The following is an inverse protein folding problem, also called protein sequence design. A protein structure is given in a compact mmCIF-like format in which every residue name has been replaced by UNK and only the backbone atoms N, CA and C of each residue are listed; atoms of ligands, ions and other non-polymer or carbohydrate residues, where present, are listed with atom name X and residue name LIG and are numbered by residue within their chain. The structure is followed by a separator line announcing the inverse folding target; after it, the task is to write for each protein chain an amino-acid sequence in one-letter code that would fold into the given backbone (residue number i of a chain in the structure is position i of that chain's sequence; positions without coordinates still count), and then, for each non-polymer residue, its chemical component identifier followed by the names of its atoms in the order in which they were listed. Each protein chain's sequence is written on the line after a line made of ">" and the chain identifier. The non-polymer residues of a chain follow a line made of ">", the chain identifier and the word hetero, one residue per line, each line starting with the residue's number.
data_IF_529196434918
#
_entry.id   IF_529196434918
#
_cell.length_a   1.000
_cell.length_b   1.000
_cell.length_c   1.000
_cell.angle_alpha   90.00
_cell.angle_beta   90.00
_cell.angle_gamma   90.00
#
_symmetry.space_group_name_H-M   'P 1'
#
loop_
_entity.id
_entity.type
_entity.pdbx_description
1 polymer ?
#
# COMPACT_ATOMS: atom_id res chain seq x y z
N UNK A 1 -60.55 -33.61 62.78
CA UNK A 1 -60.97 -33.97 61.48
C UNK A 1 -61.28 -32.22 60.76
N UNK A 2 -62.44 -31.72 61.17
CA UNK A 2 -62.13 -30.45 60.65
C UNK A 2 -61.04 -29.49 60.24
N UNK A 3 -60.63 -29.52 61.72
CA UNK A 3 -59.04 -28.33 61.56
C UNK A 3 -58.21 -28.96 60.47
N UNK A 4 -57.99 -30.48 60.11
CA UNK A 4 -57.29 -30.69 59.19
C UNK A 4 -57.16 -30.59 57.47
N UNK A 5 -58.71 -31.02 57.31
CA UNK A 5 -59.42 -30.07 56.04
C UNK A 5 -59.32 -29.06 55.87
N UNK A 6 -59.27 -27.97 56.98
CA UNK A 6 -59.46 -26.46 56.51
C UNK A 6 -57.74 -25.89 56.50
N UNK A 7 -56.65 -26.17 56.88
CA UNK A 7 -55.34 -26.30 56.17
C UNK A 7 -55.10 -26.97 55.33
N UNK A 8 -55.22 -27.78 55.16
CA UNK A 8 -55.17 -28.44 53.64
C UNK A 8 -55.99 -27.74 52.33
N UNK A 9 -57.07 -26.87 52.55
CA UNK A 9 -57.55 -26.27 51.58
C UNK A 9 -57.16 -24.70 51.55
N UNK A 10 -56.35 -24.45 52.95
CA UNK A 10 -56.17 -23.10 52.82
C UNK A 10 -54.63 -22.94 51.95
N UNK A 11 -53.86 -23.98 51.99
CA UNK A 11 -52.88 -24.13 51.51
C UNK A 11 -52.69 -24.68 49.91
N UNK A 12 -53.67 -25.44 49.83
CA UNK A 12 -54.00 -25.28 47.97
C UNK A 12 -54.17 -24.58 47.12
N UNK A 13 -55.45 -23.29 47.98
CA UNK A 13 -55.34 -21.73 47.57
C UNK A 13 -54.60 -20.96 47.63
N UNK A 14 -53.51 -20.79 48.63
CA UNK A 14 -52.51 -20.43 48.72
C UNK A 14 -51.23 -21.05 47.50
N UNK A 15 -50.70 -21.80 47.44
CA UNK A 15 -50.67 -22.89 46.30
C UNK A 15 -51.01 -22.25 44.71
N UNK A 16 -52.64 -22.53 44.97
CA UNK A 16 -53.18 -21.80 43.21
C UNK A 16 -52.88 -20.35 43.04
N UNK A 17 -52.82 -19.46 44.13
CA UNK A 17 -53.19 -18.45 43.88
C UNK A 17 -51.28 -17.44 43.75
N UNK A 18 -50.29 -18.23 44.14
CA UNK A 18 -48.77 -18.39 44.42
C UNK A 18 -48.37 -18.82 42.79
N UNK A 19 -49.62 -19.40 41.90
CA UNK A 19 -49.19 -20.16 40.45
C UNK A 19 -49.71 -19.28 39.61
N UNK A 20 -50.74 -18.54 39.96
CA UNK A 20 -51.63 -17.51 39.43
C UNK A 20 -50.69 -16.28 39.46
N UNK A 21 -50.53 -16.22 40.34
CA UNK A 21 -49.40 -14.74 40.64
C UNK A 21 -47.90 -15.25 40.02
N UNK A 22 -47.18 -15.82 40.54
CA UNK A 22 -45.88 -16.56 39.38
C UNK A 22 -46.03 -16.31 37.78
N UNK A 23 -47.15 -17.26 37.34
CA UNK A 23 -47.33 -17.10 36.06
C UNK A 23 -47.56 -15.40 35.06
N UNK A 24 -48.73 -14.43 36.16
CA UNK A 24 -48.90 -13.30 35.68
C UNK A 24 -47.54 -12.42 35.58
N UNK A 25 -46.79 -12.72 36.47
CA UNK A 25 -45.06 -12.19 36.58
C UNK A 25 -44.34 -12.46 35.43
N UNK A 26 -44.34 -13.88 35.34
CA UNK A 26 -43.48 -14.60 34.18
C UNK A 26 -43.99 -13.87 32.96
N UNK A 27 -45.37 -14.03 32.45
CA UNK A 27 -45.56 -13.07 31.23
C UNK A 27 -45.77 -11.64 31.04
N UNK A 28 -45.92 -10.48 32.46
CA UNK A 28 -45.42 -8.95 32.63
C UNK A 28 -44.06 -9.28 31.90
N UNK A 29 -43.00 -10.09 32.42
CA UNK A 29 -41.71 -10.07 32.18
C UNK A 29 -41.17 -10.56 30.48
N UNK A 30 -42.09 -11.15 30.10
CA UNK A 30 -41.81 -11.91 28.91
C UNK A 30 -42.66 -10.45 27.69
N UNK A 31 -43.30 -10.22 28.53
CA UNK A 31 -43.91 -8.31 27.29
C UNK A 31 -42.83 -7.79 27.81
N UNK A 32 -42.64 -7.44 28.72
CA UNK A 32 -41.31 -6.47 28.83
C UNK A 32 -40.10 -6.87 28.21
N UNK A 33 -39.86 -7.91 27.94
CA UNK A 33 -38.27 -8.17 27.36
C UNK A 33 -38.68 -8.14 25.59
N UNK A 34 -39.69 -7.95 25.41
CA UNK A 34 -40.34 -8.13 23.82
C UNK A 34 -40.17 -6.78 23.46
N UNK A 35 -40.72 -5.69 24.31
CA UNK A 35 -40.56 -4.38 24.22
C UNK A 35 -39.23 -3.50 24.13
N UNK A 36 -38.22 -4.26 25.32
CA UNK A 36 -36.99 -3.93 25.05
C UNK A 36 -36.20 -3.91 23.82
N UNK A 37 -36.46 -5.67 23.04
CA UNK A 37 -36.35 -5.99 22.40
C UNK A 37 -36.45 -5.30 20.72
N UNK A 38 -37.66 -4.60 20.65
CA UNK A 38 -38.85 -3.85 19.78
C UNK A 38 -37.42 -2.11 20.05
N UNK A 39 -37.49 -1.45 21.52
CA UNK A 39 -37.06 -0.39 21.55
C UNK A 39 -35.75 0.02 20.79
N UNK A 40 -34.82 -1.20 21.49
CA UNK A 40 -33.36 -1.58 21.09
C UNK A 40 -32.92 -1.59 19.58
N UNK A 41 -33.99 -2.21 18.90
CA UNK A 41 -33.98 -2.25 17.32
C UNK A 41 -34.08 -0.96 16.42
N UNK A 42 -34.83 -0.48 16.82
CA UNK A 42 -35.78 1.00 16.55
C UNK A 42 -34.73 1.89 16.95
N UNK A 43 -34.28 1.61 18.31
CA UNK A 43 -32.79 2.50 18.46
C UNK A 43 -31.74 2.60 17.13
N UNK A 44 -31.66 1.22 17.10
CA UNK A 44 -30.51 1.21 15.74
C UNK A 44 -30.71 1.26 14.71
N UNK A 45 -31.71 1.32 14.13
CA UNK A 45 -32.70 1.52 13.06
C UNK A 45 -32.53 3.15 12.87
N UNK A 46 -32.61 3.93 14.30
CA UNK A 46 -32.61 5.16 14.04
C UNK A 46 -31.40 5.32 13.87
N UNK A 47 -30.23 5.18 14.27
CA UNK A 47 -28.53 5.41 13.81
C UNK A 47 -28.07 5.19 12.80
N UNK A 48 -28.88 4.18 12.03
CA UNK A 48 -28.46 3.43 10.99
C UNK A 48 -29.55 5.11 9.59
N UNK A 49 -30.49 5.03 10.09
CA UNK A 49 -31.37 6.02 9.39
C UNK A 49 -30.93 7.56 9.30
N UNK A 50 -30.19 7.64 10.45
CA UNK A 50 -29.53 8.91 10.86
C UNK A 50 -28.25 9.10 9.62
N UNK A 51 -27.28 7.94 9.51
CA UNK A 51 -26.35 7.86 8.72
C UNK A 51 -26.60 7.91 7.16
N UNK A 52 -27.90 7.44 7.12
CA UNK A 52 -28.32 7.56 5.93
C UNK A 52 -29.06 8.80 5.38
N UNK A 53 -29.05 9.57 6.19
CA UNK A 53 -29.51 11.08 5.96
C UNK A 53 -28.10 12.13 5.59
N UNK A 54 -27.29 11.98 6.52
CA UNK A 54 -25.98 12.37 6.72
C UNK A 54 -25.00 12.16 5.08
N UNK A 55 -25.19 11.05 4.92
CA UNK A 55 -24.26 10.66 3.81
C UNK A 55 -24.46 11.50 2.82
N UNK A 56 -25.39 12.25 2.60
CA UNK A 56 -26.21 13.52 1.40
C UNK A 56 -25.15 14.49 1.05
N UNK A 57 -25.31 15.15 2.28
CA UNK A 57 -24.67 15.93 2.82
C UNK A 57 -22.64 15.70 3.01
N UNK A 58 -22.03 15.45 3.76
CA UNK A 58 -20.76 14.44 3.61
C UNK A 58 -20.21 12.68 3.64
N UNK A 59 -19.82 12.48 2.44
CA UNK A 59 -19.62 11.37 2.18
C UNK A 59 -17.59 11.32 2.19
N UNK A 60 -17.23 9.76 2.77
CA UNK A 60 -15.90 9.95 3.07
C UNK A 60 -15.54 8.67 2.05
N UNK A 61 -16.41 8.47 0.86
CA UNK A 61 -16.39 7.71 -0.33
C UNK A 61 -15.64 8.98 -1.36
N UNK A 62 -14.52 8.46 -1.95
CA UNK A 62 -14.40 8.93 -3.33
C UNK A 62 -14.08 7.94 -4.70
N UNK A 63 -14.78 8.97 -5.95
CA UNK A 63 -14.91 7.92 -6.52
C UNK A 63 -13.94 7.86 -8.07
N UNK A 64 -13.25 6.35 -7.17
CA UNK A 64 -12.35 6.04 -8.40
C UNK A 64 -13.03 5.75 -9.35
N UNK A 65 -12.42 6.12 -10.97
CA UNK A 65 -11.07 6.78 -10.90
C UNK A 65 -10.86 8.05 -11.60
N UNK A 66 -12.18 8.72 -11.48
CA UNK A 66 -12.33 9.93 -12.02
C UNK A 66 -11.70 10.95 -11.33
N UNK A 67 -12.37 10.39 -9.62
CA UNK A 67 -11.36 11.31 -8.30
C UNK A 67 -10.25 9.93 -7.80
N UNK A 68 -8.90 10.87 -7.33
CA UNK A 68 -7.96 10.17 -6.94
C UNK A 68 -7.73 10.95 -5.72
N UNK A 69 -7.52 10.04 -4.79
CA UNK A 69 -6.89 10.51 -3.19
C UNK A 69 -5.59 11.80 -3.48
N UNK A 70 -6.07 13.01 -3.15
CA UNK A 70 -4.59 14.05 -3.64
C UNK A 70 -3.42 13.02 -2.12
N UNK A 71 -2.08 13.50 -2.67
CA UNK A 71 -1.13 12.54 -1.38
C UNK A 71 -1.69 13.08 -0.01
N UNK A 72 -1.74 12.42 0.61
CA UNK A 72 -1.92 12.39 2.41
C UNK A 72 -0.35 12.78 2.59
N UNK A 73 -0.98 14.64 2.70
CA UNK A 73 -0.02 15.31 3.91
C UNK A 73 0.32 14.83 5.28
N UNK A 74 1.36 13.78 5.25
CA UNK A 74 1.56 13.32 6.69
C UNK A 74 2.53 13.96 7.06
N UNK A 75 2.21 14.87 8.49
CA UNK A 75 2.54 15.33 9.42
C UNK A 75 3.78 14.53 10.25
N UNK A 76 4.22 13.69 9.71
CA UNK A 76 5.34 12.80 10.40
C UNK A 76 6.77 13.40 11.09
N UNK A 77 6.71 14.36 11.07
CA UNK A 77 7.84 15.55 12.04
C UNK A 77 9.23 15.83 10.89
N UNK A 78 8.93 15.14 10.04
CA UNK A 78 9.78 14.97 8.22
C UNK A 78 9.42 15.22 7.19
N UNK A 79 10.27 16.99 6.81
CA UNK A 79 10.01 17.85 5.75
C UNK A 79 10.23 16.73 4.34
N UNK A 80 8.73 17.27 3.91
CA UNK A 80 7.89 16.09 2.34
C UNK A 80 8.96 16.55 1.69
N UNK A 81 9.91 17.21 1.41
CA UNK A 81 10.63 17.37 0.11
C UNK A 81 11.96 16.41 0.42
N UNK A 82 12.46 15.77 1.79
CA UNK A 82 13.41 14.61 1.93
C UNK A 82 13.53 13.25 1.60
N UNK A 83 11.99 13.01 2.04
CA UNK A 83 11.09 11.55 2.06
C UNK A 83 10.19 11.26 0.58
N UNK A 84 9.85 10.31 0.16
CA UNK A 84 8.72 10.09 -0.48
C UNK A 84 8.07 8.76 0.39
N UNK A 85 7.12 9.83 0.94
CA UNK A 85 5.37 8.66 1.72
C UNK A 85 5.04 7.83 0.73
N UNK A 86 5.23 7.60 -0.32
CA UNK A 86 4.32 6.94 -1.67
C UNK A 86 4.65 6.13 -1.76
N UNK A 87 4.40 4.45 -1.49
CA UNK A 87 5.38 3.69 -2.47
C UNK A 87 4.56 3.52 -3.67
N UNK A 88 5.17 4.10 -4.70
CA UNK A 88 4.98 4.33 -5.87
C UNK A 88 6.12 3.22 -6.89
N UNK A 89 6.00 3.34 -8.23
CA UNK A 89 6.87 2.48 -9.16
C UNK A 89 8.28 2.90 -8.90
N UNK A 90 9.54 2.15 -9.01
CA UNK A 90 10.74 2.76 -8.87
C UNK A 90 11.13 3.15 -10.60
N UNK A 91 11.65 3.68 -10.78
CA UNK A 91 12.33 4.65 -11.95
C UNK A 91 13.70 5.09 -11.98
N UNK A 92 14.71 4.26 -13.20
CA UNK A 92 16.02 4.48 -13.33
C UNK A 92 16.16 5.37 -14.26
N UNK A 93 16.79 6.45 -14.15
CA UNK A 93 17.93 7.31 -15.20
C UNK A 93 18.69 6.96 -15.49
N UNK A 94 19.17 6.11 -16.66
CA UNK A 94 19.91 5.10 -16.71
C UNK A 94 21.01 5.97 -17.45
N UNK A 95 21.07 6.89 -17.95
CA UNK A 95 21.88 8.38 -18.38
C UNK A 95 22.79 9.17 -16.98
N UNK A 96 22.15 9.29 -15.94
CA UNK A 96 22.79 9.51 -14.74
C UNK A 96 23.21 8.32 -13.83
N UNK A 97 23.22 6.63 -14.35
CA UNK A 97 23.43 6.12 -13.62
C UNK A 97 25.20 5.62 -13.75
N UNK A 98 26.05 5.16 -12.79
CA UNK A 98 27.26 5.30 -13.14
C UNK A 98 27.68 3.78 -12.63
N UNK A 99 26.80 2.95 -12.45
CA UNK A 99 26.95 1.45 -12.24
C UNK A 99 27.92 0.95 -11.31
N UNK A 100 27.30 1.78 -9.58
CA UNK A 100 28.08 2.04 -8.84
C UNK A 100 27.66 0.42 -7.86
N UNK A 101 26.48 -0.32 -7.85
CA UNK A 101 25.98 -1.62 -7.54
C UNK A 101 25.58 -1.51 -6.09
N UNK A 102 25.33 -0.21 -5.55
CA UNK A 102 25.40 0.24 -4.21
C UNK A 102 23.51 -0.40 -4.06
N UNK A 103 22.97 0.46 -5.16
CA UNK A 103 21.13 -0.16 -4.59
C UNK A 103 21.14 -1.69 -5.27
N UNK A 104 21.61 -2.26 -5.68
CA UNK A 104 21.24 -3.87 -5.78
C UNK A 104 21.91 -4.44 -4.30
N UNK A 105 23.07 -3.87 -3.64
CA UNK A 105 23.54 -4.67 -2.26
C UNK A 105 22.31 -4.28 -0.80
N UNK A 106 22.11 -2.91 -1.07
CA UNK A 106 21.18 -2.58 0.15
C UNK A 106 19.77 -2.89 -0.40
N UNK A 107 19.50 -3.60 -1.34
CA UNK A 107 18.18 -4.29 -1.44
C UNK A 107 18.17 -5.72 -0.78
N UNK A 108 16.87 -5.24 0.23
CA UNK A 108 16.65 -6.61 1.14
C UNK A 108 16.13 -8.33 0.63
N UNK A 109 15.63 -7.67 -0.74
CA UNK A 109 14.99 -8.71 -1.21
C UNK A 109 15.48 -9.49 -2.37
N UNK A 110 16.45 -8.24 -2.99
CA UNK A 110 17.70 -8.85 -4.38
C UNK A 110 16.91 -8.47 -5.42
N UNK A 111 16.03 -7.54 -5.46
CA UNK A 111 15.25 -7.46 -6.65
C UNK A 111 15.66 -6.92 -8.06
N UNK A 112 16.58 -6.13 -7.44
CA UNK A 112 17.67 -5.41 -8.91
C UNK A 112 18.83 -6.16 -8.71
N UNK A 113 18.59 -6.49 -10.65
CA UNK A 113 19.89 -6.89 -11.06
C UNK A 113 20.49 -6.00 -12.11
N UNK A 114 21.74 -5.86 -11.42
CA UNK A 114 22.90 -4.69 -12.43
C UNK A 114 24.23 -5.71 -13.06
N UNK A 115 23.94 -5.56 -14.36
CA UNK A 115 25.57 -6.34 -15.13
C UNK A 115 26.06 -4.83 -15.49
N UNK A 116 28.18 -4.52 -15.66
CA UNK A 116 28.38 -3.85 -15.98
C UNK A 116 29.66 -3.95 -16.37
N UNK A 117 30.17 -3.57 -17.27
CA UNK A 117 31.24 -3.26 -18.31
C UNK A 117 32.26 -2.01 -17.85
N UNK A 118 33.27 -2.55 -17.91
CA UNK A 118 34.68 -1.26 -18.12
C UNK A 118 35.05 -0.77 -19.24
N UNK A 119 34.66 0.54 -18.98
CA UNK A 119 34.71 1.47 -20.38
C UNK A 119 35.60 2.68 -19.58
N UNK A 120 36.91 2.97 -21.04
CA UNK A 120 37.20 4.40 -20.58
C UNK A 120 36.69 5.67 -20.19
N UNK A 121 37.34 6.42 -19.29
CA UNK A 121 36.59 7.25 -18.12
C UNK A 121 36.00 8.20 -19.31
N UNK A 122 34.96 8.90 -19.08
CA UNK A 122 34.15 9.84 -19.72
C UNK A 122 34.21 9.98 -21.46
N UNK A 123 34.63 8.71 -21.81
CA UNK A 123 34.11 8.42 -23.32
C UNK A 123 32.67 8.27 -23.21
N UNK A 124 32.49 9.19 -24.38
CA UNK A 124 30.66 9.25 -25.35
C UNK A 124 30.50 8.34 -26.07
N UNK A 125 30.13 6.96 -25.94
CA UNK A 125 29.73 6.31 -27.07
C UNK A 125 28.50 6.46 -27.07
N UNK A 126 28.43 7.11 -28.60
CA UNK A 126 27.17 7.55 -28.73
C UNK A 126 26.64 6.14 -29.90
N UNK A 127 26.87 4.99 -30.11
CA UNK A 127 26.12 4.06 -30.50
C UNK A 127 25.69 3.26 -29.57
N UNK A 128 25.41 3.25 -28.35
CA UNK A 128 25.33 2.77 -27.35
C UNK A 128 24.01 4.01 -26.43
N UNK A 129 24.14 5.03 -27.11
CA UNK A 129 24.06 6.26 -26.09
C UNK A 129 24.10 6.24 -24.83
N UNK A 130 25.44 6.10 -25.00
CA UNK A 130 26.01 6.43 -23.10
C UNK A 130 26.40 7.44 -22.87
N UNK A 131 26.49 8.10 -22.42
CA UNK A 131 26.98 9.60 -21.86
C UNK A 131 28.23 9.09 -21.10
N UNK A 132 28.85 9.48 -21.38
CA UNK A 132 30.40 9.75 -20.14
C UNK A 132 30.26 10.89 -18.94
N UNK A 133 29.34 11.19 -18.65
CA UNK A 133 29.33 12.13 -17.68
C UNK A 133 27.65 12.20 -17.03
N UNK A 134 27.58 11.97 -16.04
CA UNK A 134 26.24 12.21 -15.91
C UNK A 134 25.73 14.14 -15.54
N UNK A 135 24.39 14.32 -14.90
CA UNK A 135 23.77 15.17 -14.95
C UNK A 135 24.66 15.98 -13.47
N UNK A 136 25.46 15.62 -12.46
CA UNK A 136 26.03 15.88 -11.60
C UNK A 136 27.24 16.26 -12.16
N UNK A 137 27.77 15.81 -13.22
CA UNK A 137 29.49 16.01 -13.90
C UNK A 137 30.15 14.76 -13.07
N UNK A 138 29.82 13.49 -12.98
CA UNK A 138 30.66 12.37 -12.59
C UNK A 138 31.07 11.93 -13.97
N UNK A 139 32.02 11.51 -14.08
CA UNK A 139 32.64 10.92 -15.13
C UNK A 139 32.66 9.20 -15.30
N UNK A 140 31.62 8.62 -16.21
CA UNK A 140 31.18 6.91 -16.16
C UNK A 140 32.49 6.42 -16.19
N UNK A 141 32.82 5.37 -15.46
CA UNK A 141 33.52 4.52 -15.79
C UNK A 141 33.14 2.92 -16.26
N UNK A 142 31.91 2.80 -16.06
CA UNK A 142 31.46 1.49 -16.28
C UNK A 142 30.14 1.93 -16.95
N UNK A 143 29.91 0.86 -17.87
CA UNK A 143 28.82 0.73 -18.94
C UNK A 143 27.77 -0.18 -18.50
N UNK A 144 25.96 0.28 -17.86
CA UNK A 144 25.60 -0.53 -17.97
C UNK A 144 24.94 -1.51 -18.79
N UNK A 145 25.01 -2.82 -18.68
CA UNK A 145 24.67 -3.46 -20.00
C UNK A 145 23.08 -4.22 -19.58
N UNK A 146 23.08 -4.18 -18.11
CA UNK A 146 21.50 -4.48 -17.60
C UNK A 146 21.21 -4.07 -16.56
N UNK A 147 20.15 -3.47 -16.36
CA UNK A 147 19.35 -2.95 -14.92
C UNK A 147 18.12 -3.43 -14.98
N UNK A 148 17.87 -3.82 -14.54
CA UNK A 148 16.28 -4.89 -14.46
C UNK A 148 16.27 -4.76 -12.84
N UNK A 149 14.73 -4.13 -12.95
CA UNK A 149 13.89 -4.14 -11.24
C UNK A 149 12.85 -4.90 -11.16
N UNK A 150 12.62 -6.13 -10.94
CA UNK A 150 11.54 -7.17 -10.45
C UNK A 150 10.54 -6.03 -9.39
N UNK A 151 9.49 -6.31 -9.82
CA UNK A 151 8.42 -4.89 -9.12
C UNK A 151 7.96 -6.40 -8.49
N UNK A 152 7.59 -7.16 -9.05
CA UNK A 152 6.63 -8.82 -8.15
C UNK A 152 7.21 -9.21 -6.86
N UNK A 153 8.63 -8.63 -6.83
CA UNK A 153 9.45 -8.69 -5.19
C UNK A 153 9.81 -7.79 -4.41
N UNK A 154 9.79 -6.72 -5.41
CA UNK A 154 10.24 -5.37 -4.77
C UNK A 154 9.23 -4.84 -3.43
N UNK A 155 9.56 -4.77 -2.07
CA UNK A 155 8.54 -4.23 -0.97
C UNK A 155 8.41 -3.04 -1.02
N UNK A 156 8.72 -1.90 -2.23
CA UNK A 156 8.71 -0.74 -1.96
C UNK A 156 9.26 0.14 -0.78
N UNK A 157 10.13 -0.38 0.02
CA UNK A 157 11.01 -0.11 1.28
C UNK A 157 11.30 1.21 0.70
N UNK A 158 12.05 2.11 -0.03
CA UNK A 158 12.65 3.20 -0.37
C UNK A 158 14.25 2.79 -0.42
N UNK A 159 14.87 1.92 0.27
CA UNK A 159 15.86 1.60 0.78
C UNK A 159 16.81 1.82 -0.26
N UNK A 160 16.68 1.53 -1.91
CA UNK A 160 17.76 1.60 -2.93
C UNK A 160 18.23 3.28 -3.18
N UNK A 161 17.25 3.92 -3.57
CA UNK A 161 17.17 5.17 -3.57
C UNK A 161 18.48 6.22 -2.57
N UNK A 162 18.32 6.15 -1.63
CA UNK A 162 19.18 6.96 -0.46
C UNK A 162 20.50 6.52 -0.95
N UNK A 163 21.40 5.63 -0.60
CA UNK A 163 22.83 4.83 -1.24
C UNK A 163 23.37 5.64 -2.49
N UNK A 164 22.61 5.94 -3.47
CA UNK A 164 22.24 6.58 -4.69
C UNK A 164 23.42 7.57 -4.73
N UNK A 165 24.45 8.03 -4.85
CA UNK A 165 25.36 9.14 -5.02
C UNK A 165 24.36 10.28 -6.14
N UNK A 166 24.02 9.51 -7.47
CA UNK A 166 23.54 10.66 -8.40
C UNK A 166 22.30 10.92 -8.49
N UNK A 167 21.49 9.95 -7.43
CA UNK A 167 20.27 10.56 -7.44
C UNK A 167 19.33 9.66 -8.31
N UNK A 168 19.66 8.56 -9.63
CA UNK A 168 19.47 7.98 -10.83
C UNK A 168 18.05 7.37 -10.35
N UNK A 169 17.73 6.66 -9.52
CA UNK A 169 16.93 5.69 -8.77
C UNK A 169 16.15 6.15 -7.92
N UNK A 170 14.95 6.59 -7.95
CA UNK A 170 13.92 7.03 -7.31
C UNK A 170 12.34 6.88 -7.75
N UNK A 171 11.71 6.65 -6.35
CA UNK A 171 10.28 6.26 -6.67
C UNK A 171 9.62 7.35 -7.16
N UNK A 172 8.96 7.40 -8.23
CA UNK A 172 7.91 8.20 -9.23
C UNK A 172 7.17 8.85 -8.50
N UNK A 173 6.74 10.01 -8.46
CA UNK A 173 5.68 11.07 -7.43
C UNK A 173 6.75 11.66 -6.54
N UNK A 174 5.70 12.02 -5.05
CA UNK A 174 6.77 12.46 -4.74
C UNK A 174 7.12 13.98 -4.20
N UNK A 175 8.16 14.00 -4.08
CA UNK A 175 9.27 14.69 -4.21
C UNK A 175 9.83 14.90 -5.59
N UNK A 176 9.98 13.76 -6.21
CA UNK A 176 10.51 13.37 -7.76
C UNK A 176 9.17 13.86 -8.75
N UNK A 177 8.07 14.17 -8.51
CA UNK A 177 6.92 14.95 -9.52
C UNK A 177 7.16 15.49 -10.68
N UNK A 178 8.50 16.11 -10.30
CA UNK A 178 9.14 16.77 -11.65
C UNK A 178 9.67 16.04 -12.65
N UNK A 179 10.46 15.16 -12.28
CA UNK A 179 10.69 14.14 -13.12
C UNK A 179 9.30 13.25 -13.96
N UNK A 180 8.74 12.88 -13.26
CA UNK A 180 7.69 11.32 -13.47
C UNK A 180 6.47 11.81 -12.43
N UNK A 181 5.58 11.56 -13.19
CA UNK A 181 4.05 11.48 -12.49
C UNK A 181 4.12 10.44 -11.32
N UNK A 182 3.11 10.25 -10.10
CA UNK A 182 2.66 9.53 -9.30
C UNK A 182 2.35 8.31 -10.48
N UNK A 183 3.15 7.09 -10.47
CA UNK A 183 2.62 5.80 -10.57
C UNK A 183 2.16 4.91 -9.88
N UNK A 184 0.84 4.50 -9.11
CA UNK A 184 0.89 3.21 -8.49
C UNK A 184 0.22 2.23 -9.11
N UNK A 185 -0.61 2.95 -10.00
CA UNK A 185 -1.43 1.80 -10.93
C UNK A 185 -1.32 0.90 -12.18
N UNK A 186 0.21 0.69 -12.12
CA UNK A 186 1.07 -0.09 -12.53
C UNK A 186 1.27 -1.37 -13.01
N UNK A 187 -0.50 -2.27 -12.53
CA UNK A 187 -0.78 -3.64 -12.68
C UNK A 187 -0.66 -4.69 -13.74
N UNK A 188 -0.19 -5.27 -14.14
CA UNK A 188 0.17 -6.11 -15.32
C UNK A 188 -0.47 -7.68 -15.73
N UNK A 189 -0.77 -7.90 -16.49
CA UNK A 189 -1.77 -9.18 -16.69
C UNK A 189 -0.76 -9.99 -16.54
N UNK A 190 0.39 -10.38 -17.15
CA UNK A 190 1.75 -11.33 -16.81
C UNK A 190 2.62 -10.71 -16.16
N UNK A 191 3.23 -11.60 -15.26
CA UNK A 191 4.10 -11.45 -14.14
C UNK A 191 5.73 -11.23 -14.97
N UNK A 192 5.88 -11.69 -16.26
CA UNK A 192 7.32 -11.33 -17.08
C UNK A 192 6.88 -9.85 -17.03
N UNK A 193 6.18 -8.79 -17.36
CA UNK A 193 5.74 -7.26 -17.62
C UNK A 193 6.06 -6.76 -16.23
N UNK A 194 6.28 -7.43 -15.40
CA UNK A 194 6.26 -6.34 -14.21
C UNK A 194 7.94 -6.25 -13.75
N UNK A 195 8.80 -6.80 -14.77
CA UNK A 195 10.12 -6.88 -14.64
C UNK A 195 10.54 -5.33 -15.50
N UNK A 196 10.95 -4.66 -14.88
CA UNK A 196 11.19 -3.36 -15.95
C UNK A 196 12.85 -3.32 -15.66
N UNK A 197 13.18 -3.44 -17.30
CA UNK A 197 14.36 -3.14 -17.74
C UNK A 197 14.67 -1.63 -17.90
N UNK A 198 15.69 -1.23 -17.64
CA UNK A 198 16.03 0.05 -17.31
C UNK A 198 17.19 0.23 -18.69
N UNK A 199 18.27 -0.56 -18.53
CA UNK A 199 19.29 -0.66 -19.51
C UNK A 199 19.09 -0.43 -20.93
N UNK A 200 19.65 0.43 -22.06
CA UNK A 200 19.24 0.56 -23.16
C UNK A 200 19.90 -0.89 -24.08
N UNK A 201 19.25 -1.43 -24.85
CA UNK A 201 19.31 -2.62 -25.54
C UNK A 201 20.52 -2.21 -26.57
N UNK A 202 21.72 -3.13 -26.27
CA UNK A 202 22.82 -2.90 -26.98
C UNK A 202 22.81 -4.57 -28.38
N UNK A 203 23.54 -4.35 -29.65
CA UNK A 203 23.87 -5.46 -30.08
C UNK A 203 25.25 -6.07 -29.53
N UNK A 204 25.30 -7.00 -29.31
CA UNK A 204 26.42 -7.73 -29.17
C UNK A 204 27.61 -7.16 -29.41
N UNK A 205 27.38 -7.27 -31.18
CA UNK A 205 29.04 -6.45 -31.65
C UNK A 205 29.36 -5.04 -31.72
N UNK A 206 28.65 -4.24 -30.78
CA UNK A 206 28.63 -2.63 -30.69
C UNK A 206 29.34 -3.40 -29.23
N UNK A 207 28.88 -4.21 -28.38
CA UNK A 207 29.26 -3.92 -27.38
C UNK A 207 31.04 -4.80 -27.19
N UNK A 208 31.14 -5.82 -27.75
CA UNK A 208 32.60 -6.55 -28.18
C UNK A 208 33.48 -5.32 -28.60
N UNK A 209 32.93 -4.80 -29.50
CA UNK A 209 33.55 -3.15 -29.74
C UNK A 209 34.46 -2.81 -28.52
N UNK A 210 33.47 -2.15 -27.68
CA UNK A 210 33.70 -1.41 -26.92
C UNK A 210 34.53 -2.18 -25.82
N UNK A 211 34.14 -3.30 -25.43
CA UNK A 211 35.05 -4.52 -24.38
C UNK A 211 36.30 -4.50 -25.15
N UNK A 212 36.61 -4.29 -26.63
CA UNK A 212 37.97 -4.94 -27.18
C UNK A 212 38.91 -3.94 -26.95
N UNK A 213 38.01 -2.66 -26.94
CA UNK A 213 39.25 -1.30 -26.93
C UNK A 213 39.97 -0.56 -25.74
N UNK A 214 39.47 -2.15 -24.34
CA UNK A 214 39.75 -1.67 -23.04
C UNK A 214 40.48 -2.67 -22.47
N UNK A 215 41.05 -3.64 -23.27
CA UNK A 215 42.48 -4.49 -23.40
C UNK A 215 43.59 -4.35 -24.03
#
# INVERSE_FOLDING_TARGET
>A
MLESLYTNFIREYIWHWNLEITNRLIMIKYIVNIWESITTILTGMGVTWSHMWNIRRDNVTLQYPEERWPRPERDIGFDQENYNVIRSRLHVDIDDCIGCLKCERVCPVDCIKIETVKVEKGTDIPDIQHTGNTSKGTKKALLVQRFDIDMTECCYCNLCTYPCPEECIFMTGGPNSHKHPIDYEFSQYDRGDMIYRFAKEVSEEKMAEVVGKNN
#
